data_IF_739907814787
#
_entry.id   IF_739907814787
#
_cell.length_a   1.000
_cell.length_b   1.000
_cell.length_c   1.000
_cell.angle_alpha   90.00
_cell.angle_beta   90.00
_cell.angle_gamma   90.00
#
_symmetry.space_group_name_H-M   'P 1'
#
loop_
_entity.id
_entity.type
_entity.pdbx_description
1 polymer ?
#
# COMPACT_ATOMS: atom_id res chain seq x y z
N UNK A 1 5.31 -10.99 9.09
CA UNK A 1 4.49 -11.69 7.91
C UNK A 1 5.11 -13.06 7.20
N UNK A 2 6.02 -13.02 6.55
CA UNK A 2 6.61 -14.06 5.91
C UNK A 2 7.02 -15.57 6.91
N UNK A 3 7.77 -14.20 8.47
CA UNK A 3 8.59 -15.81 9.40
C UNK A 3 7.27 -16.18 9.54
N UNK A 4 5.93 -15.76 10.13
CA UNK A 4 4.98 -16.51 10.87
C UNK A 4 4.29 -17.40 9.75
N UNK A 5 4.43 -17.47 8.79
CA UNK A 5 3.76 -18.22 7.54
C UNK A 5 4.66 -19.26 7.30
N UNK A 6 6.13 -19.21 7.03
CA UNK A 6 6.81 -20.07 7.25
C UNK A 6 6.65 -21.42 8.40
N UNK A 7 6.78 -20.98 9.66
CA UNK A 7 6.71 -21.18 10.54
C UNK A 7 5.37 -22.18 11.32
N UNK A 8 4.28 -21.56 11.14
CA UNK A 8 2.73 -22.35 10.26
C UNK A 8 3.28 -23.63 9.20
N UNK A 9 3.67 -23.43 8.28
CA UNK A 9 3.83 -24.10 7.22
C UNK A 9 4.51 -25.03 7.72
N UNK A 10 5.20 -24.93 8.60
CA UNK A 10 6.67 -26.31 9.00
C UNK A 10 5.64 -26.50 10.21
N UNK A 11 4.93 -26.65 11.11
CA UNK A 11 4.35 -26.92 11.80
C UNK A 11 2.97 -27.68 11.84
N UNK A 12 2.45 -27.19 10.32
CA UNK A 12 1.07 -28.11 9.70
C UNK A 12 2.39 -29.13 8.77
N UNK A 13 3.72 -29.10 8.74
CA UNK A 13 4.51 -30.28 8.03
C UNK A 13 4.67 -31.27 9.06
N UNK A 14 5.18 -30.46 10.21
CA UNK A 14 5.17 -31.60 10.89
C UNK A 14 4.32 -32.81 11.67
N UNK A 15 2.63 -32.17 11.29
CA UNK A 15 1.68 -33.23 11.63
C UNK A 15 1.28 -33.79 10.29
N UNK A 16 1.08 -32.91 9.72
CA UNK A 16 0.74 -33.63 8.14
C UNK A 16 1.41 -34.28 6.95
N UNK A 17 2.76 -34.09 7.29
CA UNK A 17 4.34 -33.97 6.17
C UNK A 17 3.78 -32.88 5.11
N UNK A 18 5.49 -32.62 4.92
CA UNK A 18 5.16 -31.69 3.99
C UNK A 18 4.24 -31.51 2.41
N UNK A 19 4.34 -31.00 1.65
CA UNK A 19 3.97 -30.67 0.17
C UNK A 19 5.01 -32.26 -0.70
N UNK A 20 4.20 -32.66 -1.32
CA UNK A 20 4.61 -33.86 -2.23
C UNK A 20 6.30 -33.45 -2.73
N UNK A 21 6.45 -32.23 -3.77
CA UNK A 21 7.65 -32.16 -3.90
C UNK A 21 8.65 -30.94 -3.07
N UNK A 22 8.50 -31.31 -1.99
CA UNK A 22 9.51 -30.32 -0.66
C UNK A 22 10.66 -30.09 -1.06
N UNK A 23 11.42 -31.47 -1.17
CA UNK A 23 12.52 -31.89 -1.13
C UNK A 23 13.26 -31.48 -2.17
N UNK A 24 13.12 -31.03 -3.10
CA UNK A 24 13.65 -30.54 -4.70
C UNK A 24 13.83 -29.59 -4.66
N UNK A 25 12.76 -28.58 -3.64
CA UNK A 25 12.33 -26.90 -3.72
C UNK A 25 14.09 -25.98 -3.09
N UNK A 26 14.09 -25.02 -3.21
CA UNK A 26 15.22 -24.19 -2.42
C UNK A 26 15.21 -24.07 -1.07
N UNK A 27 14.32 -24.23 -0.70
CA UNK A 27 13.68 -24.19 0.88
C UNK A 27 14.18 -25.10 2.06
N UNK A 28 13.58 -26.59 1.04
CA UNK A 28 14.45 -28.03 1.20
C UNK A 28 16.12 -27.37 1.49
N UNK A 29 16.88 -26.85 0.50
CA UNK A 29 18.05 -26.54 0.73
C UNK A 29 18.36 -25.62 1.48
N UNK A 30 17.54 -25.18 2.32
CA UNK A 30 18.09 -23.99 3.24
C UNK A 30 17.77 -22.44 2.44
N UNK A 31 17.40 -22.38 1.35
CA UNK A 31 17.37 -20.99 0.56
C UNK A 31 15.74 -20.51 0.54
N UNK A 32 15.89 -19.44 1.22
CA UNK A 32 14.15 -18.74 1.63
C UNK A 32 14.33 -17.54 0.66
N UNK A 33 13.56 -16.45 0.50
CA UNK A 33 12.87 -15.78 -0.15
C UNK A 33 14.11 -14.49 -0.36
N UNK A 34 14.57 -14.03 0.69
CA UNK A 34 15.51 -13.10 1.04
C UNK A 34 16.91 -13.77 0.40
N UNK A 35 17.18 -15.03 0.62
CA UNK A 35 18.18 -15.27 -0.16
C UNK A 35 18.29 -15.59 -1.18
N UNK A 36 17.32 -15.46 -2.25
CA UNK A 36 17.36 -15.58 -3.21
C UNK A 36 17.31 -13.64 -3.75
N UNK A 37 17.16 -13.10 -3.02
CA UNK A 37 17.19 -11.50 -3.47
C UNK A 37 18.29 -11.19 -3.06
N UNK A 38 19.23 -12.18 -1.74
CA UNK A 38 20.64 -11.53 -1.90
C UNK A 38 20.00 -10.23 -0.53
N UNK A 39 19.48 -10.74 0.08
CA UNK A 39 19.08 -10.21 1.23
C UNK A 39 19.28 -10.87 2.62
N UNK A 40 20.17 -9.42 3.57
CA UNK A 40 20.15 -10.19 5.17
C UNK A 40 19.08 -9.66 5.93
N UNK A 41 18.14 -9.79 6.11
CA UNK A 41 17.16 -9.59 7.31
C UNK A 41 17.69 -9.77 8.47
N UNK A 42 17.24 -8.48 9.32
CA UNK A 42 17.66 -7.75 10.42
C UNK A 42 17.43 -9.22 11.64
N UNK A 43 18.29 -9.54 12.19
CA UNK A 43 18.34 -10.52 12.98
C UNK A 43 17.35 -10.29 14.84
N UNK A 44 17.09 -8.80 14.77
CA UNK A 44 16.88 -8.30 15.80
C UNK A 44 15.82 -8.57 16.46
N UNK A 45 14.51 -8.85 15.29
CA UNK A 45 13.02 -9.36 15.39
C UNK A 45 12.78 -10.80 15.34
N UNK A 46 13.12 -11.60 14.79
CA UNK A 46 13.33 -12.88 14.60
C UNK A 46 14.47 -14.24 13.98
N UNK A 47 14.50 -15.06 14.94
CA UNK A 47 15.40 -15.99 14.93
C UNK A 47 15.20 -17.12 13.31
N UNK A 48 15.61 -16.40 11.98
CA UNK A 48 16.15 -17.10 10.80
C UNK A 48 16.95 -18.15 10.99
N UNK A 49 17.88 -18.45 11.58
CA UNK A 49 18.32 -19.52 11.82
C UNK A 49 18.08 -20.94 12.02
N UNK A 50 17.36 -20.68 13.31
CA UNK A 50 16.33 -21.30 14.14
C UNK A 50 15.55 -22.24 13.05
N UNK A 51 14.78 -20.82 12.59
CA UNK A 51 13.60 -21.22 11.40
C UNK A 51 13.91 -22.54 10.47
N UNK A 52 15.16 -21.92 9.20
CA UNK A 52 15.91 -22.78 8.51
C UNK A 52 16.16 -24.12 9.11
N UNK A 53 16.97 -24.07 10.26
CA UNK A 53 16.90 -25.53 10.50
C UNK A 53 15.89 -26.33 11.01
N UNK A 54 14.63 -25.45 11.38
CA UNK A 54 13.27 -26.42 11.68
C UNK A 54 12.93 -27.11 10.06
N UNK A 55 13.14 -25.99 9.64
CA UNK A 55 12.32 -26.57 8.41
C UNK A 55 13.05 -26.99 7.29
N UNK A 56 14.52 -27.53 7.21
CA UNK A 56 15.22 -28.35 7.09
C UNK A 56 14.99 -30.01 7.68
N UNK A 57 14.11 -29.99 9.04
CA UNK A 57 14.25 -31.10 9.20
C UNK A 57 12.51 -31.66 8.92
N UNK A 58 11.59 -30.70 9.13
CA UNK A 58 10.07 -31.34 8.58
C UNK A 58 9.70 -30.55 7.77
N UNK A 59 10.26 -29.72 6.53
CA UNK A 59 9.84 -29.36 5.76
C UNK A 59 8.95 -28.09 5.73
N UNK A 60 7.74 -27.70 4.66
CA UNK A 60 6.55 -27.15 4.52
C UNK A 60 5.38 -28.00 4.02
N UNK A 61 4.47 -27.22 4.69
CA UNK A 61 2.99 -27.69 4.16
C UNK A 61 3.15 -27.46 2.86
N UNK A 62 3.35 -26.10 2.67
CA UNK A 62 3.24 -24.85 1.51
C UNK A 62 4.35 -24.71 0.66
N UNK A 63 4.18 -24.93 -0.90
CA UNK A 63 4.92 -24.36 -1.61
C UNK A 63 5.42 -22.90 -2.01
N UNK A 64 4.56 -22.05 -1.67
CA UNK A 64 4.60 -20.59 -1.71
C UNK A 64 3.34 -20.11 -0.72
N UNK A 65 3.41 -18.67 0.12
CA UNK A 65 2.43 -18.27 1.62
C UNK A 65 2.33 -16.34 0.92
N UNK A 66 2.97 -16.13 0.45
CA UNK A 66 2.50 -14.77 0.51
C UNK A 66 2.51 -14.28 -0.68
N UNK A 67 1.45 -13.55 -1.24
CA UNK A 67 1.11 -12.76 -2.39
C UNK A 67 0.29 -11.91 -2.28
N UNK A 68 0.66 -10.37 -2.29
CA UNK A 68 0.07 -9.21 -1.91
C UNK A 68 -1.24 -8.88 -3.15
N UNK A 69 -2.35 -9.12 -3.01
CA UNK A 69 -3.08 -8.86 -3.94
C UNK A 69 -3.55 -7.47 -3.85
N UNK A 70 -4.49 -6.68 -4.65
CA UNK A 70 -5.52 -5.72 -4.78
C UNK A 70 -6.89 -6.03 -3.72
N UNK A 71 -7.39 -5.14 -2.65
CA UNK A 71 -8.34 -5.49 -1.58
C UNK A 71 -9.34 -4.90 -1.81
N UNK A 72 -9.54 -4.12 -3.03
CA UNK A 72 -10.76 -3.27 -3.50
C UNK A 72 -12.12 -3.97 -2.73
N UNK A 73 -12.65 -4.76 -2.78
CA UNK A 73 -13.87 -4.74 -2.26
C UNK A 73 -13.85 -5.04 -0.65
N UNK A 74 -13.07 -5.96 -0.14
CA UNK A 74 -12.53 -6.13 1.65
C UNK A 74 -12.22 -4.83 2.37
N UNK A 75 -10.77 -4.10 1.58
CA UNK A 75 -10.66 -3.16 1.83
C UNK A 75 -11.83 -1.75 2.45
N UNK A 76 -13.02 -1.60 1.35
CA UNK A 76 -14.08 -1.08 1.59
C UNK A 76 -14.56 -1.41 2.75
N UNK A 77 -15.02 -3.30 2.69
CA UNK A 77 -16.13 -3.22 3.73
C UNK A 77 -15.05 -3.23 4.94
N UNK A 78 -14.08 -3.19 5.38
CA UNK A 78 -12.96 -2.83 6.61
C UNK A 78 -13.18 -1.07 6.87
N UNK A 79 -13.12 -0.13 5.80
CA UNK A 79 -13.03 1.34 6.01
C UNK A 79 -11.44 1.47 5.94
N UNK A 80 -10.54 0.59 5.36
CA UNK A 80 -9.43 1.13 5.16
C UNK A 80 -8.77 1.23 3.56
N UNK A 81 -7.34 1.25 3.60
CA UNK A 81 -6.74 1.48 2.28
C UNK A 81 -6.41 0.59 1.70
N UNK A 82 -6.61 0.23 0.39
CA UNK A 82 -6.53 -0.97 -0.55
C UNK A 82 -5.22 -1.64 -0.71
N UNK A 83 -4.74 -2.67 -0.16
CA UNK A 83 -3.36 -2.87 -0.22
C UNK A 83 -2.35 -2.66 0.01
N UNK A 84 -1.32 -2.38 -0.31
CA UNK A 84 -0.03 -1.71 0.04
C UNK A 84 0.03 -0.21 -0.29
N UNK A 85 -1.23 0.24 -0.71
CA UNK A 85 -1.77 1.68 -1.35
C UNK A 85 -1.23 2.78 -0.53
N UNK A 86 -0.49 4.07 -1.07
CA UNK A 86 -1.20 5.50 -0.37
C UNK A 86 -2.65 5.89 -0.97
N UNK A 87 -3.33 6.65 -0.21
CA UNK A 87 -4.67 7.25 -0.41
C UNK A 87 -4.11 7.93 -1.83
N UNK A 88 -4.94 8.17 -2.92
CA UNK A 88 -5.30 9.15 -3.69
C UNK A 88 -5.36 10.32 -3.84
N UNK A 89 -6.28 10.09 -2.79
CA UNK A 89 -6.81 11.72 -2.79
C UNK A 89 -7.65 11.72 -1.06
N UNK A 90 -7.24 12.69 -0.45
CA UNK A 90 -8.13 13.05 1.24
C UNK A 90 -9.79 13.27 0.50
N UNK A 91 -10.15 13.66 -0.56
CA UNK A 91 -11.63 13.82 -0.14
C UNK A 91 -12.02 12.84 -1.82
N UNK A 92 -12.64 11.98 -1.23
CA UNK A 92 -13.78 11.51 -1.79
C UNK A 92 -15.36 11.63 -1.76
N UNK A 93 -15.53 11.15 -2.74
CA UNK A 93 -17.36 11.45 -3.27
C UNK A 93 -17.82 9.88 -3.30
N UNK A 94 -18.82 9.73 -2.19
CA UNK A 94 -19.75 8.68 -1.87
C UNK A 94 -21.33 9.75 -2.58
N UNK A 95 -21.52 8.68 -3.17
CA UNK A 95 -23.06 9.03 -4.18
C UNK A 95 -24.06 7.94 -3.35
N UNK A 96 -25.30 8.14 -2.89
CA UNK A 96 -26.14 7.82 -2.36
C UNK A 96 -27.21 7.69 -2.72
N UNK A 97 -28.80 7.13 -2.57
CA UNK A 97 -29.53 7.40 -2.75
C UNK A 97 -30.15 8.71 -2.56
N UNK A 98 -30.26 9.48 -1.48
CA UNK A 98 -30.28 10.73 -0.99
C UNK A 98 -28.90 12.16 -1.52
N UNK A 99 -28.14 11.63 -2.57
CA UNK A 99 -27.31 12.85 -3.36
C UNK A 99 -25.98 12.34 -3.01
N UNK A 100 -25.29 13.32 -3.77
CA UNK A 100 -23.53 13.13 -3.73
C UNK A 100 -23.00 13.65 -2.24
N UNK A 101 -22.04 12.78 -1.92
CA UNK A 101 -21.55 13.45 -0.72
C UNK A 101 -20.10 13.29 -0.48
N UNK A 102 -19.34 14.60 -0.56
CA UNK A 102 -18.03 14.84 -0.14
C UNK A 102 -17.37 14.36 1.32
N UNK A 103 -16.73 13.36 1.34
CA UNK A 103 -15.84 12.63 2.50
C UNK A 103 -14.55 13.13 2.16
N UNK A 104 -13.78 13.67 3.69
CA UNK A 104 -12.76 13.78 3.95
C UNK A 104 -12.17 13.03 4.50
N UNK A 105 -10.93 12.27 4.35
CA UNK A 105 -9.82 11.19 4.83
C UNK A 105 -10.15 11.24 6.19
N UNK A 106 -10.85 10.37 7.60
CA UNK A 106 -11.14 10.38 8.41
C UNK A 106 -9.92 10.81 9.64
N UNK A 107 -8.67 10.64 8.91
CA UNK A 107 -7.76 10.34 9.50
C UNK A 107 -7.17 11.96 9.59
N UNK A 108 -7.35 12.53 8.90
CA UNK A 108 -7.14 13.70 8.66
C UNK A 108 -7.86 14.83 8.91
N UNK A 109 -9.68 14.53 8.99
CA UNK A 109 -10.04 15.74 9.55
C UNK A 109 -9.65 15.15 10.80
N UNK A 110 -9.27 13.90 11.75
CA UNK A 110 -9.03 13.90 13.44
C UNK A 110 -8.08 14.80 13.58
N UNK A 111 -7.11 14.75 12.91
CA UNK A 111 -5.74 15.33 13.15
C UNK A 111 -5.51 16.91 12.99
N UNK A 112 -6.31 17.64 11.99
CA UNK A 112 -7.05 18.35 11.94
C UNK A 112 -8.13 19.49 13.42
N UNK A 113 -9.01 18.10 13.39
CA UNK A 113 -9.43 18.85 14.73
C UNK A 113 -8.70 18.76 16.32
N UNK A 114 -7.74 17.91 15.87
CA UNK A 114 -6.79 17.91 17.16
C UNK A 114 -6.11 18.81 17.93
N UNK A 115 -5.77 19.74 16.54
CA UNK A 115 -4.87 21.06 16.77
C UNK A 115 -5.99 22.57 16.68
N UNK A 116 -7.16 22.10 16.33
CA UNK A 116 -8.14 23.19 16.24
C UNK A 116 -8.49 23.59 14.60
N UNK A 117 -7.44 23.12 13.93
CA UNK A 117 -7.69 23.49 12.35
C UNK A 117 -8.61 23.35 11.05
N UNK A 118 -9.71 22.04 11.54
CA UNK A 118 -10.94 21.43 11.15
C UNK A 118 -11.79 23.02 10.93
N UNK A 119 -11.50 23.60 10.38
CA UNK A 119 -12.63 24.92 10.25
C UNK A 119 -13.07 25.26 8.41
N UNK A 120 -14.18 25.57 8.17
CA UNK A 120 -15.04 25.35 7.32
C UNK A 120 -13.82 25.86 5.84
N UNK A 121 -13.43 27.02 6.43
CA UNK A 121 -12.18 27.45 5.51
C UNK A 121 -11.18 26.56 5.19
N UNK A 122 -10.50 25.69 5.80
CA UNK A 122 -9.38 24.68 5.45
C UNK A 122 -10.08 23.34 4.69
N UNK A 123 -11.28 23.02 5.36
CA UNK A 123 -12.36 22.47 4.22
C UNK A 123 -12.09 22.51 2.87
N UNK A 124 -12.63 23.81 2.76
CA UNK A 124 -12.72 24.72 1.37
C UNK A 124 -11.37 24.60 0.51
N UNK A 125 -10.02 24.97 1.59
CA UNK A 125 -9.23 24.61 0.80
C UNK A 125 -8.52 23.41 0.29
N UNK A 126 -8.90 22.43 1.00
CA UNK A 126 -8.11 21.30 1.08
C UNK A 126 -9.20 20.22 -0.38
N UNK A 127 -10.52 20.71 -0.48
CA UNK A 127 -11.54 20.46 -1.59
C UNK A 127 -11.16 20.97 -3.10
N UNK A 128 -10.77 22.10 -2.72
CA UNK A 128 -10.31 23.03 -3.90
C UNK A 128 -9.04 22.58 -4.28
N UNK A 129 -8.12 22.12 -3.40
CA UNK A 129 -6.75 21.21 -3.59
C UNK A 129 -7.12 19.68 -4.30
N UNK A 130 -8.27 19.24 -4.45
CA UNK A 130 -8.40 17.91 -5.18
C UNK A 130 -7.87 16.86 -4.11
N UNK A 131 -7.75 17.29 -2.86
CA UNK A 131 -7.80 16.67 -1.67
C UNK A 131 -6.15 17.00 -1.39
N UNK A 132 -5.76 17.56 -1.80
CA UNK A 132 -4.24 17.00 -2.00
C UNK A 132 -3.69 18.84 -0.25
N UNK A 133 -3.13 18.51 0.84
CA UNK A 133 -2.86 19.51 1.77
C UNK A 133 -1.65 20.10 1.32
N UNK A 134 -1.38 19.98 0.41
CA UNK A 134 0.14 20.35 0.24
C UNK A 134 -0.36 21.91 -0.14
N UNK A 135 0.83 22.83 -0.07
CA UNK A 135 0.32 24.31 -0.44
C UNK A 135 -0.60 24.86 0.36
N UNK A 136 -0.95 24.32 1.52
CA UNK A 136 -2.09 25.43 2.44
C UNK A 136 -1.31 25.68 3.49
N UNK A 137 -0.66 26.81 3.73
CA UNK A 137 -0.07 27.33 4.89
C UNK A 137 -0.17 27.07 5.92
N UNK A 138 -1.50 27.19 6.31
CA UNK A 138 -1.79 27.21 7.91
C UNK A 138 -1.91 25.59 8.36
N UNK A 139 -1.78 24.89 7.36
CA UNK A 139 -1.26 23.29 7.61
C UNK A 139 -0.25 22.99 8.47
N UNK A 140 0.26 22.52 9.28
CA UNK A 140 1.42 22.34 10.06
C UNK A 140 2.30 21.26 9.08
N UNK A 141 3.42 21.13 8.84
CA UNK A 141 4.57 20.69 7.87
C UNK A 141 4.77 19.55 8.37
N UNK A 142 4.60 18.75 9.58
CA UNK A 142 4.31 17.34 9.93
C UNK A 142 2.74 16.67 9.64
N UNK A 143 2.05 16.94 9.70
CA UNK A 143 0.14 17.04 8.84
C UNK A 143 0.69 16.87 7.55
N UNK A 144 1.41 17.85 7.14
CA UNK A 144 1.12 17.59 5.56
C UNK A 144 2.37 16.73 4.44
N UNK A 145 3.09 16.28 6.22
CA UNK A 145 3.96 15.43 5.31
C UNK A 145 3.20 13.92 5.52
N UNK A 146 2.38 13.54 6.36
CA UNK A 146 2.01 12.74 6.14
C UNK A 146 0.88 12.24 5.88
N UNK A 147 0.11 13.36 5.08
CA UNK A 147 -1.18 13.39 4.66
C UNK A 147 -1.03 13.40 2.73
N UNK A 148 0.09 13.29 2.11
CA UNK A 148 0.56 12.98 0.89
C UNK A 148 -0.07 12.38 0.40
N UNK A 149 -0.51 12.85 -0.65
CA UNK A 149 -1.68 11.59 -1.75
C UNK A 149 -0.18 10.69 -2.86
N UNK A 150 -1.26 10.25 -3.40
CA UNK A 150 -0.10 9.26 -4.00
C UNK A 150 0.53 9.91 -4.84
N UNK A 151 0.32 11.15 -5.63
CA UNK A 151 0.90 11.79 -6.85
C UNK A 151 1.93 12.64 -6.25
N UNK A 152 1.81 12.83 -4.66
CA UNK A 152 3.41 13.83 -4.54
C UNK A 152 4.36 12.98 -3.81
N UNK A 153 3.97 11.57 -3.93
CA UNK A 153 5.50 11.26 -3.68
C UNK A 153 6.54 10.84 -4.86
N UNK A 154 7.69 10.95 -4.77
CA UNK A 154 8.84 10.33 -5.84
C UNK A 154 8.22 8.71 -6.58
N UNK A 155 7.66 8.12 -7.71
CA UNK A 155 7.41 7.07 -8.35
C UNK A 155 8.92 5.79 -8.08
N UNK A 156 9.84 6.18 -7.89
CA UNK A 156 10.63 5.29 -7.50
C UNK A 156 11.19 4.83 -6.19
N UNK A 157 10.44 5.75 -5.44
CA UNK A 157 10.32 5.39 -3.93
C UNK A 157 9.05 4.11 -3.61
N UNK A 158 8.25 3.92 -4.17
CA UNK A 158 7.68 2.43 -4.27
C UNK A 158 7.88 2.07 -4.77
N UNK A 159 8.75 1.44 -5.88
CA UNK A 159 9.66 0.30 -6.43
C UNK A 159 10.65 0.55 -5.44
N UNK A 160 11.06 0.75 -4.72
CA UNK A 160 12.12 0.69 -3.97
C UNK A 160 11.70 0.02 -2.30
N UNK A 161 10.62 0.60 -1.97
CA UNK A 161 9.25 0.05 -1.40
C UNK A 161 9.31 -1.23 -1.54
N UNK A 162 8.45 -1.88 -3.01
CA UNK A 162 7.98 -2.85 -3.27
C UNK A 162 9.32 -3.99 -3.26
N UNK A 163 10.25 -3.50 -3.72
CA UNK A 163 11.56 -4.07 -3.67
C UNK A 163 12.03 -4.68 -2.47
N UNK A 164 12.08 -3.66 -1.28
CA UNK A 164 12.50 -3.97 -0.16
C UNK A 164 11.31 -5.10 0.97
N UNK A 165 10.21 -5.15 0.63
CA UNK A 165 9.05 -6.15 0.80
C UNK A 165 9.48 -7.22 0.16
N UNK A 166 9.96 -7.55 -1.54
CA UNK A 166 9.79 -8.17 -2.61
C UNK A 166 10.76 -9.42 -1.55
N UNK A 167 11.91 -9.15 -1.27
CA UNK A 167 12.20 -10.22 -0.57
C UNK A 167 11.74 -11.27 0.48
N UNK A 168 10.62 -10.46 0.75
CA UNK A 168 9.57 -11.63 1.86
C UNK A 168 8.52 -11.71 1.43
N UNK A 169 8.89 -11.53 -0.15
CA UNK A 169 6.98 -12.04 -0.96
C UNK A 169 7.42 -13.66 -2.26
N UNK A 170 7.18 -14.29 -1.63
CA UNK A 170 7.47 -15.70 -2.51
C UNK A 170 6.95 -15.58 -3.81
N UNK A 171 5.66 -15.44 -4.22
CA UNK A 171 5.10 -14.82 -5.07
C UNK A 171 5.45 -13.82 -5.70
N UNK A 172 4.29 -12.64 -5.26
CA UNK A 172 4.36 -11.26 -6.30
C UNK A 172 3.72 -10.12 -5.39
N UNK A 173 3.79 -9.14 -6.03
CA UNK A 173 2.76 -8.01 -5.62
C UNK A 173 1.83 -7.19 -6.27
N UNK A 174 0.61 -7.01 -6.40
CA UNK A 174 -0.29 -6.19 -7.43
C UNK A 174 0.04 -4.79 -7.13
N UNK A 175 1.27 -4.35 -7.19
CA UNK A 175 1.98 -2.71 -7.31
C UNK A 175 1.34 -1.95 -8.35
N UNK A 176 0.28 -0.70 -8.13
CA UNK A 176 0.00 0.44 -9.32
C UNK A 176 0.89 1.55 -9.45
N UNK A 177 1.30 1.94 -10.43
CA UNK A 177 2.04 3.15 -10.61
C UNK A 177 0.93 4.15 -11.01
N UNK A 178 1.72 5.70 -10.11
CA UNK A 178 0.69 6.69 -10.93
C UNK A 178 1.91 7.55 -10.44
N UNK A 179 0.84 8.36 -12.06
CA UNK A 179 1.71 9.38 -12.65
C UNK A 179 0.79 10.70 -12.79
N UNK A 180 1.48 12.10 -12.27
CA UNK A 180 1.18 13.08 -12.71
C UNK A 180 0.54 13.44 -14.41
N UNK A 181 1.43 13.04 -15.39
CA UNK A 181 0.94 13.04 -16.55
C UNK A 181 1.68 12.24 -17.28
N UNK A 182 0.94 11.64 -18.60
CA UNK A 182 1.46 10.93 -19.91
C UNK A 182 2.87 11.46 -19.82
N UNK A 183 3.81 10.62 -19.77
CA UNK A 183 5.08 10.99 -20.08
C UNK A 183 5.93 9.18 -20.18
N UNK A 184 6.45 9.27 -21.87
CA UNK A 184 7.16 7.82 -22.26
C UNK A 184 7.93 7.94 -21.70
N UNK A 185 9.48 8.80 -21.39
CA UNK A 185 10.29 8.31 -20.86
C UNK A 185 10.66 7.96 -19.28
N UNK A 186 9.41 8.79 -19.04
CA UNK A 186 9.20 8.25 -17.20
C UNK A 186 8.80 6.90 -17.19
N UNK A 187 7.48 6.65 -18.36
CA UNK A 187 7.44 4.81 -18.42
C UNK A 187 8.72 4.03 -18.67
N UNK A 188 9.30 4.68 -19.56
CA UNK A 188 10.45 3.55 -19.90
C UNK A 188 11.47 3.43 -18.91
N UNK A 189 11.72 4.64 -17.86
CA UNK A 189 13.02 4.76 -16.65
C UNK A 189 12.11 4.02 -16.15
N UNK A 190 10.86 4.34 -15.47
CA UNK A 190 9.98 3.32 -14.33
C UNK A 190 10.27 1.80 -14.34
N UNK A 191 9.98 1.67 -15.30
CA UNK A 191 10.21 0.03 -15.78
C UNK A 191 11.09 -0.50 -15.67
N UNK A 192 12.16 0.37 -16.49
CA UNK A 192 13.69 -0.74 -16.65
C UNK A 192 14.43 -0.58 -15.01
N UNK A 193 13.90 0.84 -14.08
CA UNK A 193 14.27 0.51 -12.79
C UNK A 193 13.41 -0.40 -11.80
N UNK A 194 12.45 -0.58 -12.26
CA UNK A 194 11.93 -1.99 -11.23
C UNK A 194 12.39 -3.25 -11.88
N UNK A 195 12.78 -3.11 -13.22
CA UNK A 195 13.50 -4.16 -13.28
C UNK A 195 14.71 -4.59 -12.82
N UNK A 196 15.89 -3.63 -13.14
CA UNK A 196 16.57 -3.34 -12.19
C UNK A 196 16.88 -3.69 -10.31
N UNK A 197 15.24 -3.29 -10.28
CA UNK A 197 15.42 -3.54 -8.30
C UNK A 197 14.99 -5.02 -8.85
N UNK A 198 15.17 -5.92 -9.55
CA UNK A 198 14.49 -7.53 -9.61
C UNK A 198 12.92 -7.53 -9.15
N UNK A 199 11.95 -6.56 -9.24
CA UNK A 199 10.70 -6.86 -9.15
C UNK A 199 10.15 -7.38 -10.04
N UNK A 200 9.68 -8.62 -9.86
CA UNK A 200 8.59 -9.41 -10.28
C UNK A 200 7.14 -8.92 -11.11
N UNK A 201 6.97 -7.89 -10.14
CA UNK A 201 6.17 -7.49 -11.01
C UNK A 201 6.52 -5.87 -11.56
N UNK A 202 6.65 -5.42 -12.37
CA UNK A 202 7.10 -3.93 -12.52
C UNK A 202 5.97 -3.30 -12.54
N UNK A 203 4.67 -3.43 -12.36
CA UNK A 203 3.42 -2.51 -12.95
C UNK A 203 2.20 -3.22 -12.62
N UNK A 204 0.90 -3.25 -11.99
CA UNK A 204 0.10 -3.65 -12.09
C UNK A 204 -0.55 -3.27 -13.36
N UNK A 205 -1.83 -1.81 -12.51
CA UNK A 205 -1.86 -0.61 -13.54
C UNK A 205 -0.62 0.28 -13.06
N UNK A 206 -0.91 1.41 -14.98
CA UNK A 206 -0.53 2.56 -14.65
C UNK A 206 -1.64 3.66 -14.80
N UNK A 207 -1.85 4.47 -13.47
CA UNK A 207 -2.59 5.36 -13.71
C UNK A 207 -1.94 6.72 -13.44
N UNK A 208 -2.94 7.54 -15.04
CA UNK A 208 -2.57 8.86 -14.85
C UNK A 208 -3.50 9.64 -14.34
N UNK A 209 -2.92 10.88 -13.31
CA UNK A 209 -3.63 11.55 -12.82
C UNK A 209 -4.83 12.46 -13.63
N UNK A 210 -6.13 12.07 -13.61
CA UNK A 210 -7.77 12.65 -14.20
C UNK A 210 -7.21 14.48 -13.90
N UNK A 211 -7.08 15.76 -14.21
CA UNK A 211 -7.33 16.50 -13.93
C UNK A 211 -8.82 17.26 -14.18
N UNK A 212 -9.30 17.71 -13.31
CA UNK A 212 -10.78 17.98 -13.69
C UNK A 212 -10.98 19.13 -14.22
N UNK A 213 -11.26 19.33 -15.24
CA UNK A 213 -11.90 20.48 -16.15
C UNK A 213 -12.91 21.09 -15.92
N UNK A 214 -13.70 20.05 -14.78
CA UNK A 214 -15.04 20.89 -14.52
C UNK A 214 -15.30 21.82 -13.38
N UNK A 215 -16.30 23.02 -13.46
CA UNK A 215 -16.49 23.41 -11.98
C UNK A 215 -16.73 22.61 -11.12
N UNK A 216 -15.56 23.04 -9.85
CA UNK A 216 -15.74 22.40 -8.58
C UNK A 216 -17.13 22.78 -7.58
N UNK A 217 -18.05 21.87 -7.47
CA UNK A 217 -18.92 22.71 -7.08
C UNK A 217 -18.74 22.74 -5.28
N UNK A 218 -18.24 23.92 -5.13
CA UNK A 218 -17.70 24.83 -3.68
C UNK A 218 -19.29 25.41 -3.76
N UNK A 219 -20.20 25.28 -2.49
CA UNK A 219 -21.51 26.15 -2.27
C UNK A 219 -22.77 25.78 -2.97
N UNK A 220 -23.22 24.30 -2.00
CA UNK A 220 -24.82 24.38 -1.45
C UNK A 220 -24.83 24.05 -0.11
N UNK A 221 -25.25 25.56 0.65
CA UNK A 221 -25.20 25.83 2.15
C UNK A 221 -26.11 25.48 3.06
N UNK A 222 -26.52 23.98 2.26
CA UNK A 222 -28.16 23.18 2.87
C UNK A 222 -28.29 21.93 2.66
N UNK A 223 -27.30 21.10 2.37
CA UNK A 223 -27.05 19.61 3.22
C UNK A 223 -25.61 19.25 4.11
N UNK A 224 -26.72 18.97 5.49
CA UNK A 224 -26.22 18.13 6.18
C UNK A 224 -25.39 17.21 5.86
N UNK A 225 -24.18 17.33 6.35
CA UNK A 225 -23.37 16.29 6.26
C UNK A 225 -23.28 15.46 7.27
N UNK A 226 -23.76 14.12 7.23
CA UNK A 226 -24.34 13.34 8.02
C UNK A 226 -22.58 12.19 8.72
N UNK A 227 -21.36 12.77 8.30
CA UNK A 227 -20.59 12.32 8.86
C UNK A 227 -19.90 13.20 9.68
N UNK A 228 -20.43 14.50 10.21
CA UNK A 228 -20.35 15.19 11.71
C UNK A 228 -20.65 14.73 12.66
N UNK A 229 -21.15 13.38 12.58
CA UNK A 229 -22.04 13.14 13.62
C UNK A 229 -21.86 11.68 14.04
N UNK A 230 -20.51 11.34 14.48
CA UNK A 230 -19.92 9.91 14.91
C UNK A 230 -18.92 10.04 15.25
#
# INVERSE_FOLDING_TARGET
MYYAALVTSSQLARTHGPYEIFWTSPAAAGELQFDMWGVTPDDDMWDWAALKRDIRKTGLRNSLLIAQMPTAGTSIISGLTESVEVPQINVYTRSTLSGRFQLVNKHLVRALKSIGLWTPSIRSKIIANDGSVQGIAEIPEHIRSVYKTIYEYKLSTFIKMDAARGAFICQSNSSNRYLNTPDMMVLTNMHLYAWKCGLKCSSYYVRIRQIATGKKFGDDASGGCVGCSA
#
